data_IF_685729920145
#
_entry.id   IF_685729920145
#
_cell.length_a   1.000
_cell.length_b   1.000
_cell.length_c   1.000
_cell.angle_alpha   90.00
_cell.angle_beta   90.00
_cell.angle_gamma   90.00
#
_symmetry.space_group_name_H-M   'P 1'
#
loop_
_entity.id
_entity.type
_entity.pdbx_description
1 polymer ?
#
# COMPACT_ATOMS: atom_id res chain seq x y z
N UNK A 1 -5.99 6.22 3.63
CA UNK A 1 -6.39 4.89 3.00
C UNK A 1 -8.28 5.22 2.66
N UNK A 2 -9.46 5.92 2.63
CA UNK A 2 -10.11 6.72 2.09
C UNK A 2 -10.15 6.06 0.55
N UNK A 3 -9.07 7.25 0.20
CA UNK A 3 -9.09 7.77 -1.57
C UNK A 3 -8.65 6.44 -2.02
N UNK A 4 -7.85 5.41 -1.61
CA UNK A 4 -7.48 4.43 -2.04
C UNK A 4 -8.69 2.92 -2.11
N UNK A 5 -9.55 3.17 -0.77
CA UNK A 5 -10.67 2.45 -0.63
C UNK A 5 -11.81 2.61 -1.89
N UNK A 6 -12.21 4.31 -2.00
CA UNK A 6 -13.18 4.78 -2.63
C UNK A 6 -13.10 4.51 -4.10
N UNK A 7 -11.32 4.66 -4.77
CA UNK A 7 -11.06 3.94 -5.94
C UNK A 7 -11.04 2.58 -6.10
N UNK A 8 -10.61 1.56 -5.30
CA UNK A 8 -10.97 0.38 -5.20
C UNK A 8 -12.30 0.09 -5.44
N UNK A 9 -13.30 0.58 -4.73
CA UNK A 9 -14.44 0.30 -5.10
C UNK A 9 -14.92 0.64 -5.90
N UNK A 10 -14.56 1.65 -6.76
CA UNK A 10 -15.15 2.49 -8.50
C UNK A 10 -14.61 1.53 -9.49
N UNK A 11 -13.19 0.77 -9.38
CA UNK A 11 -12.36 0.06 -10.18
C UNK A 11 -11.95 -1.22 -9.42
N UNK A 12 -12.76 -2.15 -9.64
CA UNK A 12 -12.71 -3.75 -8.28
C UNK A 12 -11.18 -4.25 -9.06
N UNK A 13 -10.55 -4.01 -10.78
CA UNK A 13 -9.40 -4.75 -10.91
C UNK A 13 -7.89 -3.96 -11.13
N UNK A 14 -8.60 -2.59 -9.99
CA UNK A 14 -7.32 -1.63 -9.95
C UNK A 14 -6.25 -2.27 -9.10
N UNK A 15 -5.01 -1.82 -9.53
CA UNK A 15 -4.30 -2.19 -8.46
C UNK A 15 -3.51 -0.98 -8.14
N UNK A 16 -2.69 -0.74 -7.13
CA UNK A 16 -2.04 0.02 -6.34
C UNK A 16 -0.50 -0.48 -6.57
N UNK A 17 0.21 0.51 -7.76
CA UNK A 17 2.12 0.24 -7.89
C UNK A 17 2.38 1.30 -6.80
N UNK A 18 3.31 0.33 -6.69
CA UNK A 18 4.63 1.04 -5.36
C UNK A 18 6.05 0.35 -6.58
N UNK A 19 6.92 1.40 -5.51
CA UNK A 19 8.26 0.78 -5.59
C UNK A 19 9.13 0.91 -4.63
N UNK A 20 9.04 -0.50 -4.27
CA UNK A 20 9.86 -0.95 -3.00
C UNK A 20 8.83 -0.86 -1.72
N UNK A 21 9.52 -1.69 -0.79
CA UNK A 21 8.48 -1.98 -0.01
C UNK A 21 8.18 -0.65 1.40
N UNK A 22 9.04 0.73 0.83
CA UNK A 22 8.73 1.71 2.18
C UNK A 22 7.17 1.59 2.05
N UNK A 23 6.33 2.31 1.36
CA UNK A 23 4.85 2.80 0.86
C UNK A 23 4.02 1.59 2.07
N UNK A 24 4.19 0.66 1.45
CA UNK A 24 3.12 -0.40 2.28
C UNK A 24 4.12 -0.67 3.69
N UNK A 25 4.89 -0.92 4.17
CA UNK A 25 5.40 -0.36 5.14
C UNK A 25 5.31 0.54 6.52
N UNK A 26 4.61 1.72 5.66
CA UNK A 26 4.76 3.03 5.81
C UNK A 26 2.72 2.97 6.50
N UNK A 27 2.22 2.91 5.80
CA UNK A 27 0.61 1.99 6.05
C UNK A 27 0.21 1.41 7.03
N UNK A 28 1.11 0.10 6.47
CA UNK A 28 0.91 -0.89 7.85
C UNK A 28 1.42 -0.44 9.61
N UNK A 29 2.42 0.62 9.70
CA UNK A 29 3.12 1.16 10.79
C UNK A 29 1.66 2.37 11.06
N UNK A 30 1.42 3.04 10.00
CA UNK A 30 0.43 4.29 10.77
C UNK A 30 -1.17 3.75 10.86
N UNK A 31 -1.59 2.66 10.12
CA UNK A 31 -2.36 2.23 10.82
C UNK A 31 -2.71 1.21 12.13
N UNK A 32 -1.40 0.51 12.37
CA UNK A 32 -1.39 0.00 13.38
C UNK A 32 -1.05 1.29 14.90
N UNK A 33 -0.18 2.32 14.16
CA UNK A 33 -0.49 3.18 15.62
C UNK A 33 -1.37 3.67 15.93
N UNK A 34 -2.01 4.27 14.91
CA UNK A 34 -3.35 5.02 15.02
C UNK A 34 -4.90 4.12 15.21
N UNK A 35 -4.43 2.61 15.19
CA UNK A 35 -5.63 2.08 15.76
C UNK A 35 -6.60 2.05 14.48
N UNK A 36 -6.28 2.65 13.12
CA UNK A 36 -7.43 3.00 12.35
C UNK A 36 -7.75 2.61 11.09
N UNK A 37 -8.07 1.96 10.17
CA UNK A 37 -8.29 1.44 8.87
C UNK A 37 -7.65 0.27 8.69
N UNK A 38 -7.36 -0.64 9.90
CA UNK A 38 -6.58 -1.66 9.55
C UNK A 38 -7.33 -3.11 8.80
N UNK A 39 -8.64 -2.76 9.05
CA UNK A 39 -10.02 -3.76 7.99
C UNK A 39 -9.31 -3.71 7.10
N UNK A 40 -9.17 -2.09 6.16
CA UNK A 40 -9.44 -1.83 5.22
C UNK A 40 -8.12 -2.01 4.54
N UNK A 41 -6.74 -1.72 4.60
CA UNK A 41 -5.65 -2.34 4.66
C UNK A 41 -5.40 -3.67 4.27
N UNK A 42 -5.67 -4.81 5.23
CA UNK A 42 -5.95 -6.06 5.60
C UNK A 42 -6.46 -6.40 4.16
N UNK A 43 -7.64 -6.21 3.73
CA UNK A 43 -8.76 -6.49 2.93
C UNK A 43 -7.14 -6.18 1.47
N UNK A 44 -6.69 -5.02 1.44
CA UNK A 44 -6.15 -4.44 0.13
C UNK A 44 -4.51 -5.59 0.15
N UNK A 45 -4.29 -5.80 1.30
CA UNK A 45 -3.03 -6.73 1.17
C UNK A 45 -3.46 -8.44 0.83
N UNK A 46 -4.62 -8.51 1.85
CA UNK A 46 -5.03 -10.17 1.40
C UNK A 46 -5.30 -10.04 -0.20
N UNK A 47 -6.52 -8.73 -0.83
CA UNK A 47 -6.55 -9.36 -2.03
C UNK A 47 -5.62 -8.65 -3.46
N UNK A 48 -4.01 -8.67 -2.39
CA UNK A 48 -2.62 -8.16 -3.43
C UNK A 48 -2.81 -7.12 -4.08
N UNK A 49 -3.51 -6.22 -3.45
CA UNK A 49 -4.09 -4.99 -4.23
C UNK A 49 -2.61 -4.33 -4.57
N UNK A 50 -1.44 -3.97 -3.71
CA UNK A 50 -0.16 -3.71 -4.33
C UNK A 50 0.77 -4.54 -4.78
N UNK A 51 0.92 -3.59 -5.76
CA UNK A 51 1.74 -4.47 -7.14
C UNK A 51 3.21 -3.82 -6.53
N UNK A 52 4.15 -4.68 -6.52
CA UNK A 52 5.68 -3.56 -6.28
C UNK A 52 6.77 -3.96 -7.76
N UNK A 53 6.65 -2.82 -8.09
CA UNK A 53 7.32 -2.89 -9.39
C UNK A 53 8.93 -3.17 -9.21
N UNK A 54 9.38 -2.89 -7.87
CA UNK A 54 10.81 -3.05 -7.98
C UNK A 54 11.53 -4.28 -7.66
N UNK A 55 10.32 -5.27 -7.02
CA UNK A 55 10.18 -6.76 -7.30
C UNK A 55 10.41 -7.44 -8.74
N UNK A 56 9.50 -6.72 -9.01
CA UNK A 56 9.21 -6.90 -10.84
C UNK A 56 10.62 -6.44 -11.66
N UNK A 57 11.23 -5.23 -11.31
CA UNK A 57 12.14 -5.03 -12.09
C UNK A 57 13.45 -5.69 -11.96
N UNK A 58 13.56 -6.11 -10.31
CA UNK A 58 15.30 -6.85 -9.86
C UNK A 58 15.08 -8.28 -10.56
N UNK A 59 14.07 -8.94 -10.60
CA UNK A 59 13.26 -10.26 -11.31
C UNK A 59 13.44 -10.70 -12.76
N UNK A 60 12.72 -9.98 -13.34
CA UNK A 60 12.60 -9.57 -14.95
C UNK A 60 13.75 -8.70 -15.47
N UNK A 61 14.57 -7.82 -15.01
CA UNK A 61 15.01 -7.26 -15.81
C UNK A 61 16.90 -7.27 -15.76
N UNK A 62 17.69 -7.69 -16.55
CA UNK A 62 19.11 -7.52 -16.28
C UNK A 62 19.67 -6.17 -17.24
N UNK A 63 20.12 -5.19 -16.26
CA UNK A 63 20.49 -3.72 -16.59
C UNK A 63 21.73 -3.86 -15.92
N UNK A 64 22.72 -2.96 -16.87
CA UNK A 64 24.09 -3.01 -16.72
C UNK A 64 24.03 -1.72 -16.41
N UNK A 65 23.36 -1.66 -14.99
CA UNK A 65 23.67 -0.21 -14.04
C UNK A 65 24.21 -0.66 -12.51
N UNK A 66 24.66 0.16 -11.99
CA UNK A 66 25.15 0.05 -10.54
C UNK A 66 24.05 -0.50 -9.68
N UNK A 67 22.89 0.32 -9.51
CA UNK A 67 21.31 0.11 -8.74
C UNK A 67 20.53 -0.06 -9.61
N UNK A 68 19.75 -0.47 -8.59
CA UNK A 68 18.16 -0.47 -9.70
C UNK A 68 17.30 0.51 -8.76
N UNK A 69 17.54 1.71 -8.32
CA UNK A 69 16.66 2.82 -7.93
C UNK A 69 15.67 3.38 -9.56
N UNK A 70 14.54 3.53 -9.42
CA UNK A 70 13.68 4.22 -10.30
C UNK A 70 14.51 5.13 -10.85
N UNK A 71 15.75 6.37 -10.60
CA UNK A 71 15.68 7.17 -11.61
C UNK A 71 17.16 6.55 -12.19
N UNK A 72 17.86 5.13 -11.81
CA UNK A 72 18.14 4.69 -12.73
C UNK A 72 18.16 3.40 -13.61
N UNK A 73 16.29 3.13 -13.49
CA UNK A 73 15.55 2.61 -14.38
C UNK A 73 15.27 3.85 -15.97
N UNK A 74 15.08 4.83 -15.06
CA UNK A 74 14.22 6.00 -15.94
C UNK A 74 15.05 5.95 -17.81
N UNK A 75 16.08 5.90 -17.51
CA UNK A 75 16.79 5.49 -18.74
C UNK A 75 16.16 4.91 -19.65
N UNK A 76 15.64 3.76 -19.02
CA UNK A 76 15.16 2.22 -19.99
C UNK A 76 13.62 2.71 -20.79
N UNK A 77 13.07 3.57 -20.15
CA UNK A 77 11.70 3.98 -20.80
C UNK A 77 11.40 5.68 -21.17
N UNK A 78 12.55 6.10 -21.45
CA UNK A 78 12.57 7.43 -22.17
C UNK A 78 12.15 8.49 -21.17
N UNK A 79 12.38 8.57 -19.98
CA UNK A 79 12.69 9.46 -19.08
C UNK A 79 13.70 9.90 -18.99
N UNK A 80 13.46 11.34 -19.41
CA UNK A 80 14.69 12.07 -18.72
C UNK A 80 14.40 13.00 -17.78
N UNK A 81 15.90 12.96 -16.78
CA UNK A 81 15.25 14.10 -15.76
C UNK A 81 16.43 14.93 -15.79
N UNK A 82 16.28 16.48 -16.50
CA UNK A 82 16.89 17.60 -16.06
C UNK A 82 17.47 18.27 -14.79
N UNK A 83 16.73 17.85 -13.64
CA UNK A 83 17.09 17.89 -12.29
C UNK A 83 18.00 17.28 -11.49
N UNK A 84 19.37 18.02 -10.96
CA UNK A 84 20.23 17.69 -9.73
C UNK A 84 19.00 16.78 -9.37
N UNK A 85 19.81 15.55 -8.61
CA UNK A 85 19.69 14.06 -8.39
C UNK A 85 19.13 14.61 -6.64
N UNK A 86 17.68 14.95 -6.47
CA UNK A 86 17.05 15.39 -5.22
C UNK A 86 17.05 13.75 -4.58
N UNK A 87 17.72 13.29 -3.39
CA UNK A 87 17.51 11.93 -2.84
C UNK A 87 16.55 11.84 -1.89
N UNK A 88 16.04 10.56 -1.90
CA UNK A 88 14.87 10.44 -0.91
C UNK A 88 14.87 11.51 0.61
N UNK A 89 16.23 11.40 0.62
CA UNK A 89 16.80 11.54 2.37
C UNK A 89 16.47 13.04 2.42
N UNK A 90 16.93 13.71 0.55
CA UNK A 90 16.75 15.19 0.88
C UNK A 90 15.34 15.63 1.37
N UNK A 91 14.56 14.73 0.54
CA UNK A 91 12.89 15.70 0.34
C UNK A 91 12.34 15.31 2.42
N UNK A 92 13.23 14.67 3.05
CA UNK A 92 13.04 14.60 4.30
C UNK A 92 13.29 15.72 5.39
N UNK A 93 14.78 15.94 4.68
CA UNK A 93 15.40 17.52 5.14
C UNK A 93 14.93 18.55 5.23
N UNK A 94 14.42 18.77 3.51
CA UNK A 94 13.55 19.77 3.32
C UNK A 94 12.13 20.11 3.94
N UNK A 95 11.32 18.96 4.06
CA UNK A 95 10.16 18.62 5.48
C UNK A 95 10.34 19.14 6.17
N UNK A 96 11.51 19.23 7.05
CA UNK A 96 11.96 19.33 8.53
C UNK A 96 11.92 20.90 8.18
N UNK A 97 12.79 21.26 7.76
CA UNK A 97 12.67 23.30 6.71
C UNK A 97 11.66 23.49 6.98
N UNK A 98 10.79 23.42 6.03
CA UNK A 98 9.48 23.57 6.10
C UNK A 98 8.62 23.63 7.15
N UNK A 99 8.80 22.64 8.64
CA UNK A 99 7.91 22.81 9.81
C UNK A 99 8.65 23.46 10.17
N UNK A 100 9.72 24.13 10.51
CA UNK A 100 10.59 25.25 10.69
C UNK A 100 10.25 26.93 10.43
N UNK A 101 10.01 26.79 8.81
CA UNK A 101 9.84 28.06 8.40
C UNK A 101 8.50 28.55 7.83
N UNK A 102 7.94 27.79 7.63
CA UNK A 102 6.69 27.60 7.30
C UNK A 102 6.48 28.22 5.43
N UNK A 103 7.64 27.85 5.05
CA UNK A 103 7.95 28.00 3.45
C UNK A 103 6.97 27.27 2.84
N UNK A 104 5.63 27.62 1.90
CA UNK A 104 4.69 27.07 1.20
C UNK A 104 5.46 26.32 -0.24
N UNK A 105 6.69 27.17 -0.54
CA UNK A 105 7.35 26.70 -1.35
C UNK A 105 8.05 25.50 -1.65
N UNK A 106 8.84 25.42 -0.23
CA UNK A 106 9.11 24.14 0.08
C UNK A 106 8.00 23.12 -0.20
N UNK A 107 6.78 23.01 -0.12
CA UNK A 107 5.71 22.01 0.42
C UNK A 107 5.50 22.27 -1.67
N UNK A 108 5.73 23.09 -1.75
CA UNK A 108 5.02 22.85 -3.67
C UNK A 108 6.35 21.82 -4.45
N UNK A 109 7.96 22.75 -3.74
CA UNK A 109 8.43 21.81 -4.48
C UNK A 109 8.85 20.16 -4.03
N UNK A 110 8.39 20.08 -2.93
CA UNK A 110 8.47 18.44 -2.36
C UNK A 110 6.89 17.42 -3.35
N UNK A 111 5.97 18.69 -3.39
CA UNK A 111 4.66 17.65 -4.23
C UNK A 111 4.74 17.48 -5.47
N UNK A 112 6.09 18.82 -6.41
CA UNK A 112 6.45 18.56 -7.90
C UNK A 112 7.42 17.38 -7.79
N UNK A 113 8.12 17.31 -6.41
CA UNK A 113 9.10 15.92 -7.05
C UNK A 113 8.15 14.61 -6.85
N UNK A 114 7.24 14.76 -5.55
CA UNK A 114 6.39 13.26 -5.55
C UNK A 114 5.36 13.04 -7.10
N UNK A 115 4.84 14.26 -7.40
CA UNK A 115 4.01 14.09 -8.79
C UNK A 115 5.04 13.57 -10.14
N UNK A 116 6.61 13.86 -10.19
CA UNK A 116 7.34 13.32 -10.84
C UNK A 116 7.73 11.94 -10.80
N UNK A 117 7.70 11.19 -9.58
CA UNK A 117 8.20 10.10 -8.87
C UNK A 117 7.04 8.83 -9.48
N UNK A 118 5.49 9.44 -9.01
CA UNK A 118 4.30 8.56 -9.32
C UNK A 118 4.34 8.47 -10.89
N UNK A 119 4.30 9.94 -11.70
CA UNK A 119 4.38 9.66 -13.13
C UNK A 119 5.49 8.52 -13.58
N UNK A 120 6.43 8.67 -13.23
CA UNK A 120 7.70 7.60 -13.10
C UNK A 120 7.70 6.52 -13.17
N UNK A 121 6.68 6.14 -11.91
CA UNK A 121 6.09 4.91 -11.68
C UNK A 121 5.01 4.30 -12.83
N UNK A 122 4.45 5.34 -12.87
CA UNK A 122 3.35 4.80 -14.07
C UNK A 122 3.96 4.64 -15.43
N UNK A 123 5.25 5.34 -15.73
CA UNK A 123 5.70 5.17 -17.14
C UNK A 123 6.68 3.91 -17.09
N UNK A 124 7.01 3.31 -16.32
CA UNK A 124 7.89 2.29 -15.87
C UNK A 124 6.74 1.16 -15.62
N UNK A 125 5.53 0.86 -15.08
CA UNK A 125 4.86 -0.04 -15.13
C UNK A 125 4.04 -0.24 -16.50
N UNK A 126 3.84 1.24 -17.76
CA UNK A 126 3.26 0.67 -18.77
C UNK A 126 4.80 -0.01 -19.72
N UNK A 127 5.93 0.35 -19.90
CA UNK A 127 7.04 0.35 -20.00
C UNK A 127 7.04 -1.30 -19.85
N UNK A 128 7.22 -1.73 -18.41
CA UNK A 128 7.32 -3.30 -18.33
C UNK A 128 6.33 -4.12 -18.60
N UNK A 129 5.18 -3.61 -19.17
CA UNK A 129 3.77 -4.23 -19.55
C UNK A 129 4.07 -4.53 -21.62
N UNK A 130 5.09 -3.24 -22.01
CA UNK A 130 5.24 -3.55 -23.40
C UNK A 130 6.52 -4.50 -23.73
N UNK A 131 7.59 -4.43 -22.78
CA UNK A 131 8.57 -5.66 -22.91
C UNK A 131 8.23 -7.17 -22.16
N UNK A 132 6.86 -7.44 -21.53
CA UNK A 132 6.81 -8.18 -20.80
C UNK A 132 6.68 -9.70 -22.04
N UNK A 133 7.03 -10.26 -22.26
CA UNK A 133 6.87 -12.10 -22.88
C UNK A 133 5.59 -12.66 -22.85
N UNK A 134 5.08 -12.97 -23.82
CA UNK A 134 3.64 -13.68 -24.16
C UNK A 134 3.72 -14.74 -23.36
N UNK A 135 2.76 -15.00 -22.41
CA UNK A 135 2.28 -15.80 -21.67
C UNK A 135 3.60 -16.07 -20.02
N UNK A 136 4.34 -14.77 -19.98
CA UNK A 136 4.80 -14.28 -18.74
C UNK A 136 3.54 -13.83 -17.65
N UNK A 137 3.17 -14.67 -16.93
CA UNK A 137 2.19 -14.01 -15.75
C UNK A 137 2.95 -13.51 -14.73
N UNK A 138 2.72 -12.06 -14.04
CA UNK A 138 2.70 -11.59 -13.15
C UNK A 138 1.68 -12.29 -12.18
N UNK A 139 2.77 -13.40 -11.20
CA UNK A 139 2.38 -13.85 -9.84
C UNK A 139 3.08 -13.34 -8.98
N UNK A 140 3.07 -11.95 -8.51
CA UNK A 140 4.16 -11.34 -6.92
C UNK A 140 4.32 -13.18 -6.21
N UNK A 141 3.19 -13.57 -6.28
CA UNK A 141 3.39 -14.46 -4.77
C UNK A 141 2.39 -15.71 -4.94
N UNK A 142 3.42 -16.83 -5.80
CA UNK A 142 3.22 -17.85 -5.67
C UNK A 142 2.78 -18.35 -4.46
N UNK A 143 1.74 -18.76 -3.44
CA UNK A 143 0.85 -18.67 -2.23
C UNK A 143 -0.21 -19.67 -3.08
N UNK A 144 -0.16 -20.73 -3.04
CA UNK A 144 -1.51 -21.68 -3.65
C UNK A 144 -3.01 -20.95 -3.31
N UNK A 145 -3.11 -21.40 -4.44
CA UNK A 145 -4.99 -20.14 -4.19
C UNK A 145 -5.51 -20.54 -3.28
N UNK A 146 -5.16 -22.24 -3.65
CA UNK A 146 -6.58 -22.75 -2.77
C UNK A 146 -6.29 -22.37 -0.81
N UNK A 147 -5.08 -21.81 -0.70
CA UNK A 147 -4.96 -21.62 0.82
C UNK A 147 -5.94 -19.99 1.15
N UNK A 148 -5.84 -19.07 0.29
CA UNK A 148 -5.80 -17.93 0.07
C UNK A 148 -7.40 -17.67 0.18
N UNK A 149 -8.23 -18.39 -0.37
CA UNK A 149 -9.55 -18.60 -0.75
C UNK A 149 -10.18 -19.01 0.67
N UNK A 150 -9.61 -20.44 0.89
CA UNK A 150 -9.97 -20.85 2.01
C UNK A 150 -9.94 -20.05 3.26
N UNK A 151 -8.62 -19.21 3.70
CA UNK A 151 -8.52 -18.40 4.87
C UNK A 151 -9.44 -16.70 4.68
N UNK A 152 -9.72 -16.55 3.68
CA UNK A 152 -10.93 -16.03 3.48
C UNK A 152 -12.56 -16.00 3.55
N UNK A 153 -12.79 -17.50 3.21
CA UNK A 153 -14.09 -18.02 3.42
C UNK A 153 -13.89 -18.25 4.77
N UNK A 154 -12.75 -18.89 5.83
CA UNK A 154 -13.20 -19.14 7.29
C UNK A 154 -12.82 -17.68 8.21
N UNK A 155 -12.16 -16.22 7.29
CA UNK A 155 -12.63 -15.14 8.03
C UNK A 155 -13.74 -14.67 7.69
N UNK A 156 -14.43 -15.03 7.03
CA UNK A 156 -16.09 -14.31 6.97
C UNK A 156 -17.03 -15.04 7.87
N UNK A 157 -16.36 -16.11 8.46
CA UNK A 157 -17.21 -17.36 9.07
C UNK A 157 -16.99 -16.60 10.37
N UNK A 158 -15.65 -16.46 11.08
CA UNK A 158 -15.16 -16.13 11.89
C UNK A 158 -15.82 -14.30 11.87
N UNK A 159 -15.75 -13.81 11.65
CA UNK A 159 -16.37 -12.00 11.51
C UNK A 159 -17.81 -12.05 11.68
N UNK A 160 -19.06 -13.08 11.04
CA UNK A 160 -20.22 -13.02 11.09
C UNK A 160 -20.03 -13.84 12.64
N UNK A 161 -19.31 -14.74 13.08
CA UNK A 161 -19.49 -15.28 14.18
C UNK A 161 -19.40 -14.37 15.74
N UNK A 162 -18.36 -13.56 15.62
CA UNK A 162 -17.68 -12.21 16.25
C UNK A 162 -19.13 -11.11 16.28
N UNK A 163 -19.61 -11.43 15.14
CA UNK A 163 -20.36 -9.93 14.92
C UNK A 163 -21.63 -10.60 16.14
N UNK A 164 -22.13 -12.11 15.99
CA UNK A 164 -23.22 -12.56 16.66
C UNK A 164 -23.07 -12.39 17.87
N UNK A 165 -21.29 -13.06 18.35
CA UNK A 165 -21.58 -13.05 19.79
C UNK A 165 -21.47 -11.49 20.32
N UNK A 166 -21.03 -10.19 19.47
CA UNK A 166 -20.80 -9.21 20.07
C UNK A 166 -22.36 -8.48 20.68
N UNK A 167 -23.80 -9.21 19.88
CA UNK A 167 -24.59 -8.74 19.55
C UNK A 167 -25.08 -9.31 20.91
N UNK A 168 -25.01 -10.75 21.61
CA UNK A 168 -25.57 -11.92 22.53
C UNK A 168 -24.87 -10.99 23.93
N UNK A 169 -23.45 -10.19 23.40
CA UNK A 169 -22.80 -9.65 25.20
C UNK A 169 -23.29 -8.51 25.10
N UNK A 170 -24.08 -7.69 23.93
CA UNK A 170 -24.47 -6.71 24.60
C UNK A 170 -26.24 -6.76 25.11
N UNK A 171 -26.43 -7.57 24.47
CA UNK A 171 -28.12 -8.18 24.91
C UNK A 171 -27.79 -9.13 26.34
N UNK A 172 -26.73 -9.39 26.84
CA UNK A 172 -26.34 -9.75 28.36
C UNK A 172 -27.05 -9.10 29.30
N UNK A 173 -27.91 -9.52 30.14
CA UNK A 173 -28.31 -9.14 31.56
C UNK A 173 -26.97 -8.96 32.68
N UNK A 174 -26.13 -9.43 32.60
CA UNK A 174 -24.58 -9.60 33.05
C UNK A 174 -23.96 -8.38 32.87
N UNK A 175 -23.36 -7.23 33.74
CA UNK A 175 -23.01 -6.31 33.76
C UNK A 175 -23.61 -5.36 33.10
N UNK A 176 -22.81 -4.06 33.21
CA UNK A 176 -23.13 -2.36 33.06
C UNK A 176 -22.96 -2.50 31.88
N UNK A 177 -24.14 -1.42 31.07
CA UNK A 177 -23.69 -1.39 29.17
C UNK A 177 -22.77 -1.21 29.00
N UNK A 178 -21.88 -0.50 29.61
CA UNK A 178 -20.33 0.55 29.13
C UNK A 178 -18.86 -0.86 29.27
N UNK A 179 -19.42 -1.99 30.54
CA UNK A 179 -18.69 -3.16 30.14
C UNK A 179 -18.64 -3.93 29.17
N UNK A 180 -20.48 -4.46 28.76
CA UNK A 180 -20.65 -5.15 27.93
C UNK A 180 -20.14 -4.43 26.29
N UNK A 181 -20.31 -3.10 25.84
CA UNK A 181 -19.71 -2.51 24.82
C UNK A 181 -18.31 -2.80 25.29
N UNK A 182 -17.34 -2.33 25.84
CA UNK A 182 -16.53 -2.26 26.02
C UNK A 182 -15.27 -3.92 25.56
N UNK A 183 -16.55 -4.92 26.44
CA UNK A 183 -16.31 -6.52 26.03
C UNK A 183 -16.30 -6.95 24.76
N UNK A 184 -17.53 -6.46 23.88
CA UNK A 184 -17.93 -6.89 22.35
C UNK A 184 -16.60 -6.16 21.55
N UNK A 185 -16.62 -4.49 22.18
CA UNK A 185 -15.37 -4.17 21.38
C UNK A 185 -13.97 -5.18 21.42
N UNK A 186 -13.62 -5.54 22.40
CA UNK A 186 -12.29 -6.54 22.85
C UNK A 186 -12.16 -7.90 21.70
N UNK A 187 -13.69 -8.15 21.12
CA UNK A 187 -13.26 -8.80 20.21
C UNK A 187 -13.11 -8.92 19.15
N UNK A 188 -12.58 -7.91 18.52
CA UNK A 188 -12.35 -7.28 17.32
C UNK A 188 -10.49 -6.70 17.24
N UNK A 189 -10.03 -6.74 18.82
CA UNK A 189 -8.69 -6.85 19.10
C UNK A 189 -7.57 -8.36 19.17
N UNK A 190 -6.84 -8.22 18.68
CA UNK A 190 -5.72 -10.04 18.28
C UNK A 190 -4.49 -9.13 18.65
#
# INVERSE_FOLDING_TARGET
MDAFARHLKRFPKARIYHYAPYEKTALCRLSTHYGTRENELDDMLRQKRFVDLYAVVRQGILASTESYSIKKIEAFYGMERDEAVTSGGDSIVEYERWRETGDLKILEDLAAYNEKDVRSTEALRDWLDQIRPAGAHYDPVREKDDKAASREADRLVRDEARLALAEQVRASKVAEPEVKDLVAELLWFH
#
